data_IF_523814611899
#
_entry.id   IF_523814611899
#
_cell.length_a   1.000
_cell.length_b   1.000
_cell.length_c   1.000
_cell.angle_alpha   90.00
_cell.angle_beta   90.00
_cell.angle_gamma   90.00
#
_symmetry.space_group_name_H-M   'P 1'
#
loop_
_entity.id
_entity.type
_entity.pdbx_description
1 polymer ?
#
# COMPACT_ATOMS: atom_id res chain seq x y z
N UNK A 1 -6.49 18.43 15.21
CA UNK A 1 -5.31 17.48 15.72
C UNK A 1 -5.90 16.37 16.54
N UNK A 2 -5.47 15.07 16.07
CA UNK A 2 -6.04 14.04 17.69
C UNK A 2 -5.41 14.63 19.11
N UNK A 3 -6.02 14.36 20.47
CA UNK A 3 -5.38 14.55 21.27
C UNK A 3 -4.62 13.59 21.82
N UNK A 4 -3.18 13.85 22.19
CA UNK A 4 -2.50 13.06 22.85
C UNK A 4 -2.41 13.19 24.48
N UNK A 5 -1.82 11.72 24.72
CA UNK A 5 -1.26 11.78 26.22
C UNK A 5 -0.89 13.35 26.92
N UNK A 6 0.26 13.38 26.11
CA UNK A 6 1.14 14.89 26.54
C UNK A 6 -0.25 16.27 26.24
N UNK A 7 -0.60 16.29 25.23
CA UNK A 7 -1.77 17.20 25.03
C UNK A 7 -2.74 17.26 26.62
N UNK A 8 -3.27 16.28 26.54
CA UNK A 8 -4.41 16.03 27.88
C UNK A 8 -3.50 16.22 29.04
N UNK A 9 -2.31 15.51 29.63
CA UNK A 9 -1.32 16.14 30.83
C UNK A 9 -0.84 17.32 30.78
N UNK A 10 -1.30 18.56 29.92
CA UNK A 10 -0.83 19.56 29.92
C UNK A 10 -1.79 20.62 30.16
N UNK A 11 -2.61 19.85 29.55
CA UNK A 11 -4.18 20.49 29.61
C UNK A 11 -4.99 20.54 31.51
N UNK A 12 -4.41 19.16 31.88
CA UNK A 12 -5.12 19.09 32.99
C UNK A 12 -4.11 19.68 34.46
N UNK A 13 -2.67 20.26 33.22
CA UNK A 13 -1.54 20.56 34.73
C UNK A 13 -1.97 22.24 34.55
N UNK A 14 -2.80 22.92 33.56
CA UNK A 14 -2.95 23.74 33.42
C UNK A 14 -4.75 24.49 34.35
N UNK A 15 -5.36 23.32 34.52
CA UNK A 15 -6.59 23.47 34.93
C UNK A 15 -6.43 23.40 36.31
N UNK A 16 -5.39 22.52 37.22
CA UNK A 16 -4.89 22.52 38.55
C UNK A 16 -4.79 23.62 38.95
N UNK A 17 -3.33 24.59 38.06
CA UNK A 17 -3.07 25.66 38.27
C UNK A 17 -3.86 26.72 38.13
N UNK A 18 -4.96 26.54 37.54
CA UNK A 18 -6.17 27.83 37.70
C UNK A 18 -7.44 27.41 38.42
N UNK A 19 -6.94 26.36 39.11
CA UNK A 19 -7.70 25.69 40.64
C UNK A 19 -7.18 25.94 41.73
N UNK A 20 -5.85 26.72 41.74
CA UNK A 20 -5.04 27.25 42.69
C UNK A 20 -3.95 26.12 43.54
N UNK A 21 -4.30 24.77 42.78
CA UNK A 21 -2.89 23.78 43.11
C UNK A 21 -1.32 23.95 42.40
N UNK A 22 -0.81 23.77 43.35
CA UNK A 22 0.63 23.42 42.95
C UNK A 22 1.11 22.43 42.64
N UNK A 23 -0.10 21.16 42.37
CA UNK A 23 0.03 19.78 42.73
C UNK A 23 0.68 19.52 41.16
N UNK A 24 2.17 18.95 40.90
CA UNK A 24 2.20 18.61 39.61
C UNK A 24 2.03 16.88 39.16
N UNK A 25 1.13 16.27 38.10
CA UNK A 25 0.78 15.59 38.01
C UNK A 25 1.79 14.94 37.12
N UNK A 26 1.66 13.37 37.26
CA UNK A 26 3.16 12.84 37.41
C UNK A 26 2.80 12.14 35.86
N UNK A 27 3.73 11.96 35.23
CA UNK A 27 3.87 11.49 33.61
C UNK A 27 3.10 10.37 32.85
N UNK A 28 1.98 9.67 34.04
CA UNK A 28 1.43 8.35 33.56
C UNK A 28 -0.07 8.66 33.76
N UNK A 29 -0.26 10.31 34.27
CA UNK A 29 -1.47 10.45 34.68
C UNK A 29 -2.49 10.40 33.82
N UNK A 30 -2.50 11.03 32.43
CA UNK A 30 -3.17 10.93 31.52
C UNK A 30 -3.21 9.64 30.91
N UNK A 31 -2.46 8.31 31.14
CA UNK A 31 -3.17 6.88 30.80
C UNK A 31 -3.83 6.49 31.60
N UNK A 32 -3.35 6.80 33.55
CA UNK A 32 -4.48 6.27 34.71
C UNK A 32 -5.98 6.73 34.59
N UNK A 33 -6.05 8.51 34.14
CA UNK A 33 -7.33 9.05 33.78
C UNK A 33 -7.99 8.32 32.64
N UNK A 34 -7.52 8.28 31.81
CA UNK A 34 -7.94 7.26 30.65
C UNK A 34 -9.02 6.11 31.17
N UNK A 35 -7.71 5.30 31.86
CA UNK A 35 -8.29 4.22 32.37
C UNK A 35 -9.55 4.52 33.81
N UNK A 36 -9.63 5.26 34.06
CA UNK A 36 -10.31 5.92 35.35
C UNK A 36 -11.92 6.36 34.67
N UNK A 37 -12.00 6.18 33.47
CA UNK A 37 -13.10 7.11 32.51
C UNK A 37 -14.14 5.47 32.50
N UNK A 38 -15.31 5.97 32.90
CA UNK A 38 -16.52 5.13 32.76
C UNK A 38 -16.65 3.54 31.51
N UNK A 39 -16.49 2.66 31.64
CA UNK A 39 -16.83 1.55 30.04
C UNK A 39 -17.52 1.82 29.13
N UNK A 40 -18.68 2.82 29.58
CA UNK A 40 -19.46 3.34 28.62
C UNK A 40 -18.38 4.24 27.60
N UNK A 41 -17.46 5.22 27.94
CA UNK A 41 -16.21 5.95 27.58
C UNK A 41 -15.43 5.22 26.71
N UNK A 42 -15.41 4.67 25.55
CA UNK A 42 -14.31 3.51 24.92
C UNK A 42 -13.38 4.38 24.58
N UNK A 43 -12.31 5.15 25.45
CA UNK A 43 -11.52 5.68 25.16
C UNK A 43 -10.18 4.65 25.60
N UNK A 44 -9.31 4.09 24.29
CA UNK A 44 -7.97 3.75 24.41
C UNK A 44 -6.91 4.18 23.39
N UNK A 45 -5.79 3.96 24.03
CA UNK A 45 -4.69 4.83 23.60
C UNK A 45 -5.04 3.97 21.62
N UNK A 46 -4.82 4.65 20.86
CA UNK A 46 -4.99 3.79 19.71
C UNK A 46 -3.93 4.62 19.08
N UNK A 47 -3.25 3.70 18.54
CA UNK A 47 -2.08 3.97 17.62
C UNK A 47 -2.50 3.99 16.14
N UNK A 48 -2.25 5.14 16.25
CA UNK A 48 -2.91 5.99 14.55
C UNK A 48 -1.52 5.88 13.86
N UNK A 49 -2.01 5.32 12.60
CA UNK A 49 -1.07 5.06 11.24
C UNK A 49 -1.06 6.58 10.68
N UNK A 50 0.09 6.96 10.52
CA UNK A 50 0.08 8.33 9.38
C UNK A 50 -0.36 7.66 8.12
N UNK A 51 -1.15 8.15 7.11
CA UNK A 51 -1.65 8.07 6.25
C UNK A 51 -1.63 9.14 5.49
N UNK A 52 -1.39 9.06 3.96
CA UNK A 52 -1.50 10.15 2.99
C UNK A 52 -3.30 10.58 3.00
N UNK A 53 -2.87 12.25 3.03
CA UNK A 53 -4.30 13.06 3.18
C UNK A 53 -5.70 12.69 2.21
N UNK A 54 -4.74 12.65 0.72
CA UNK A 54 -5.47 12.18 -0.46
C UNK A 54 -6.39 10.48 -0.09
N UNK A 55 -5.33 9.51 0.65
CA UNK A 55 -5.97 8.46 0.55
C UNK A 55 -7.16 8.35 1.89
N UNK A 56 -7.13 9.57 2.32
CA UNK A 56 -8.03 9.72 3.70
C UNK A 56 -9.38 10.44 2.95
N UNK A 57 -9.25 11.24 2.45
CA UNK A 57 -10.29 11.69 1.26
C UNK A 57 -11.08 10.32 0.15
N UNK A 58 -10.17 9.50 -0.04
CA UNK A 58 -10.37 8.76 -0.94
C UNK A 58 -11.51 7.50 -0.37
N UNK A 59 -11.49 7.51 0.86
CA UNK A 59 -12.02 6.82 1.95
C UNK A 59 -13.67 6.89 2.03
N UNK A 60 -14.13 8.11 1.38
CA UNK A 60 -15.19 8.74 1.53
C UNK A 60 -16.33 7.73 0.84
N UNK A 61 -17.16 7.13 2.34
CA UNK A 61 -18.35 6.47 2.37
C UNK A 61 -19.13 6.45 0.89
N UNK A 62 -19.41 7.75 0.21
CA UNK A 62 -20.38 8.25 -0.94
C UNK A 62 -19.30 7.46 -1.48
N UNK A 63 -18.47 8.18 -2.17
CA UNK A 63 -17.56 7.70 -3.28
C UNK A 63 -17.22 6.46 -3.26
N UNK A 64 -16.98 5.59 -1.92
CA UNK A 64 -17.01 4.01 -2.42
C UNK A 64 -18.09 3.64 -2.88
N UNK A 65 -19.52 3.62 -2.03
CA UNK A 65 -21.34 3.26 -2.35
C UNK A 65 -21.49 3.11 -3.77
N UNK A 66 -20.60 4.84 -4.35
CA UNK A 66 -21.15 4.73 -5.59
C UNK A 66 -20.29 4.14 -6.72
N UNK A 67 -18.85 3.65 -6.37
CA UNK A 67 -18.39 3.65 -7.01
C UNK A 67 -18.41 1.66 -7.04
N UNK A 68 -18.72 0.81 -5.54
CA UNK A 68 -19.12 -0.84 -5.78
C UNK A 68 -20.82 -0.44 -6.32
N UNK A 69 -21.88 0.32 -6.38
CA UNK A 69 -22.72 0.20 -7.16
C UNK A 69 -22.59 0.35 -8.96
N UNK A 70 -21.41 0.74 -9.23
CA UNK A 70 -20.89 1.04 -10.54
C UNK A 70 -20.37 -0.43 -10.80
N UNK A 71 -19.29 -1.05 -9.94
CA UNK A 71 -18.75 -2.46 -9.99
C UNK A 71 -19.99 -3.43 -10.52
N UNK A 72 -20.79 -3.39 -9.45
CA UNK A 72 -21.51 -4.36 -9.10
C UNK A 72 -22.62 -4.72 -10.81
N UNK A 73 -22.60 -3.38 -11.34
CA UNK A 73 -23.54 -3.60 -12.34
C UNK A 73 -22.54 -4.28 -13.51
N UNK A 74 -20.80 -3.58 -13.28
CA UNK A 74 -19.85 -4.77 -14.25
C UNK A 74 -20.51 -5.84 -13.80
N UNK A 75 -19.94 -6.38 -12.80
CA UNK A 75 -19.48 -7.82 -12.19
C UNK A 75 -20.50 -8.81 -11.62
N UNK A 76 -21.63 -9.08 -12.54
CA UNK A 76 -22.30 -10.07 -11.57
C UNK A 76 -22.71 -11.21 -11.50
N UNK A 77 -23.48 -11.56 -10.90
CA UNK A 77 -23.63 -13.25 -10.17
C UNK A 77 -23.06 -14.35 -11.55
N UNK A 78 -23.29 -13.98 -12.90
CA UNK A 78 -22.59 -14.43 -14.16
C UNK A 78 -21.46 -14.52 -14.45
N UNK A 79 -21.18 -13.26 -13.72
CA UNK A 79 -19.52 -12.97 -14.26
C UNK A 79 -18.40 -14.13 -13.75
N UNK A 80 -17.47 -14.68 -14.57
CA UNK A 80 -16.82 -15.69 -13.76
C UNK A 80 -15.48 -15.00 -13.30
N UNK A 81 -15.37 -15.92 -12.01
CA UNK A 81 -14.11 -15.56 -11.60
C UNK A 81 -12.76 -15.39 -12.18
N UNK A 82 -12.47 -16.03 -12.92
CA UNK A 82 -11.56 -16.47 -13.70
C UNK A 82 -10.78 -15.49 -15.11
N UNK A 83 -12.29 -14.21 -15.22
CA UNK A 83 -12.14 -12.77 -16.04
C UNK A 83 -12.16 -11.69 -15.24
N UNK A 84 -11.99 -12.08 -14.08
CA UNK A 84 -12.12 -10.50 -13.09
C UNK A 84 -10.48 -10.97 -12.37
N UNK A 85 -9.64 -9.64 -13.03
CA UNK A 85 -8.50 -9.46 -12.78
C UNK A 85 -8.24 -7.84 -11.96
N UNK A 86 -7.92 -8.05 -10.66
CA UNK A 86 -6.94 -6.69 -10.49
C UNK A 86 -5.49 -6.97 -10.16
N UNK A 87 -4.88 -6.07 -11.01
CA UNK A 87 -3.60 -5.01 -10.67
C UNK A 87 -3.09 -4.15 -10.32
N UNK A 88 -2.07 -3.94 -9.16
CA UNK A 88 -1.49 -3.18 -8.76
C UNK A 88 -0.06 -2.58 -8.59
N UNK A 89 0.60 -1.47 -8.28
CA UNK A 89 2.14 -1.44 -7.95
C UNK A 89 2.11 -1.63 -6.43
N UNK A 90 3.36 -2.10 -6.11
CA UNK A 90 4.17 -2.29 -4.86
C UNK A 90 5.59 -2.15 -4.69
N UNK A 91 6.09 -1.03 -4.13
CA UNK A 91 7.06 -0.34 -4.59
C UNK A 91 7.76 -1.26 -3.03
N UNK A 92 9.30 -1.79 -3.22
CA UNK A 92 9.92 -2.68 -2.30
C UNK A 92 11.38 -1.87 -2.46
N UNK A 93 11.78 -2.04 -0.97
CA UNK A 93 13.71 -1.52 -0.96
C UNK A 93 14.10 -2.60 0.08
N UNK A 94 14.78 -3.52 -1.12
CA UNK A 94 15.35 -4.44 -0.40
C UNK A 94 16.50 -3.86 0.55
N UNK A 95 17.25 -3.32 0.23
CA UNK A 95 18.34 -2.78 1.62
C UNK A 95 17.59 -2.17 3.20
N UNK A 96 16.47 -2.06 3.15
CA UNK A 96 15.75 -1.74 3.93
C UNK A 96 14.88 -2.65 5.03
N UNK A 97 16.27 -2.69 6.09
CA UNK A 97 16.07 -3.56 7.39
C UNK A 97 14.33 -3.39 7.90
N UNK A 98 13.32 -4.43 8.28
CA UNK A 98 12.67 -3.98 8.67
C UNK A 98 12.77 -4.23 10.29
N UNK A 99 12.16 -3.57 11.23
CA UNK A 99 12.33 -4.11 12.82
C UNK A 99 12.30 -5.07 12.96
N UNK A 100 13.78 -5.58 13.68
CA UNK A 100 13.77 -7.19 14.13
C UNK A 100 13.82 -7.59 15.47
N UNK A 101 13.92 -8.38 15.97
CA UNK A 101 13.82 -8.47 17.79
C UNK A 101 14.88 -9.26 17.93
N UNK A 102 16.24 -8.60 18.03
CA UNK A 102 17.19 -9.19 18.21
C UNK A 102 17.71 -9.72 19.62
N UNK A 103 18.75 -10.72 19.75
CA UNK A 103 18.80 -10.42 20.91
C UNK A 103 20.25 -9.89 21.65
N UNK A 104 20.25 -8.96 22.36
CA UNK A 104 21.08 -8.10 22.32
C UNK A 104 21.14 -7.71 23.87
N UNK A 105 22.48 -6.28 23.87
CA UNK A 105 22.41 -5.68 25.65
C UNK A 105 21.36 -4.34 25.10
N UNK A 106 21.00 -3.87 25.91
CA UNK A 106 19.94 -2.99 26.34
C UNK A 106 20.31 -1.45 25.86
N UNK A 107 21.86 -1.32 25.65
CA UNK A 107 22.51 -0.44 24.81
C UNK A 107 23.60 -0.47 24.28
N UNK A 108 23.04 -1.68 23.09
CA UNK A 108 23.61 -1.68 22.36
C UNK A 108 23.34 -0.39 20.84
N UNK A 109 24.61 -0.23 20.11
CA UNK A 109 23.86 0.63 18.97
C UNK A 109 23.32 0.19 18.26
N UNK A 110 22.37 1.52 17.63
CA UNK A 110 21.30 0.89 16.24
C UNK A 110 21.73 0.49 15.45
N UNK A 111 21.75 -0.43 14.72
CA UNK A 111 22.38 -1.14 13.35
C UNK A 111 22.31 0.15 12.43
N UNK A 112 22.89 0.56 11.65
CA UNK A 112 22.48 1.94 10.57
C UNK A 112 21.91 1.09 9.52
N UNK A 113 20.90 1.66 9.02
CA UNK A 113 20.59 1.62 7.85
C UNK A 113 21.00 2.20 6.59
N UNK A 114 21.55 1.52 5.44
CA UNK A 114 22.13 2.66 4.19
C UNK A 114 20.90 3.47 3.97
N UNK A 115 21.57 5.04 3.88
CA UNK A 115 20.67 5.96 3.46
C UNK A 115 19.90 5.96 2.11
N UNK A 116 20.56 4.68 0.93
CA UNK A 116 20.26 4.93 -0.13
C UNK A 116 19.88 3.74 -0.91
N UNK A 117 18.94 3.58 -0.28
CA UNK A 117 18.00 2.08 -1.01
C UNK A 117 17.00 2.19 -2.19
N UNK A 118 17.60 1.93 -3.03
CA UNK A 118 17.05 2.38 -4.25
C UNK A 118 15.62 1.21 -4.07
N UNK A 119 14.48 2.07 -4.98
CA UNK A 119 12.99 1.22 -4.75
C UNK A 119 12.99 0.62 -6.22
N UNK A 120 12.79 -1.03 -5.98
CA UNK A 120 12.25 -1.48 -6.92
C UNK A 120 10.53 -1.75 -7.15
N UNK A 121 10.10 -1.38 -8.07
CA UNK A 121 8.56 -1.35 -8.46
C UNK A 121 8.47 -2.40 -8.79
N UNK A 122 6.95 -3.63 -8.44
CA UNK A 122 6.66 -4.65 -8.63
C UNK A 122 5.17 -4.33 -9.19
N UNK A 123 4.87 -4.73 -10.75
CA UNK A 123 3.34 -4.45 -10.48
C UNK A 123 3.34 -6.02 -11.06
N UNK A 124 1.99 -6.30 -10.16
CA UNK A 124 1.44 -8.36 -9.40
C UNK A 124 -0.39 -8.06 -10.13
N UNK A 125 -0.55 -9.07 -10.67
CA UNK A 125 -1.74 -9.08 -11.09
C UNK A 125 -2.37 -10.92 -10.83
N UNK A 126 -3.49 -10.05 -10.01
CA UNK A 126 -4.35 -11.44 -10.07
C UNK A 126 -5.67 -11.58 -9.85
N UNK A 127 -6.40 -12.79 -10.19
CA UNK A 127 -7.81 -12.81 -11.08
C UNK A 127 -8.77 -13.39 -9.73
N UNK A 128 -9.68 -13.20 -9.58
CA UNK A 128 -10.67 -13.42 -8.34
C UNK A 128 -10.67 -15.01 -7.76
N UNK A 129 -10.26 -16.01 -9.20
CA UNK A 129 -10.04 -17.57 -8.80
C UNK A 129 -8.99 -17.73 -8.34
N UNK A 130 -7.52 -16.66 -8.03
CA UNK A 130 -6.70 -17.02 -7.77
C UNK A 130 -5.39 -17.60 -8.38
N UNK A 131 -5.70 -17.55 -9.92
CA UNK A 131 -4.73 -17.14 -10.98
C UNK A 131 -4.27 -15.67 -10.30
N UNK A 132 -2.61 -16.02 -10.92
CA UNK A 132 -1.85 -14.49 -10.55
C UNK A 132 -0.78 -14.52 -11.75
N UNK A 133 -0.51 -13.74 -12.23
CA UNK A 133 0.62 -13.08 -13.71
C UNK A 133 1.70 -13.34 -12.91
N UNK A 134 3.00 -14.15 -13.46
CA UNK A 134 4.43 -13.38 -13.27
C UNK A 134 4.52 -12.25 -13.22
N UNK A 135 5.21 -11.46 -12.20
CA UNK A 135 5.21 -9.62 -11.85
C UNK A 135 6.18 -9.21 -13.19
N UNK A 136 6.11 -7.93 -13.56
CA UNK A 136 6.93 -7.06 -13.50
C UNK A 136 8.02 -6.52 -12.45
N UNK A 137 8.88 -6.54 -12.68
CA UNK A 137 10.00 -5.70 -11.95
C UNK A 137 10.90 -4.75 -12.94
N UNK A 138 10.36 -3.34 -11.82
CA UNK A 138 10.79 -2.02 -12.52
C UNK A 138 11.87 -1.38 -11.75
N UNK A 139 13.21 -1.61 -11.97
CA UNK A 139 14.13 -1.45 -11.56
C UNK A 139 14.62 0.25 -11.91
N UNK A 140 15.01 1.22 -10.74
CA UNK A 140 15.65 2.70 -11.21
C UNK A 140 17.08 1.90 -12.39
N UNK A 141 16.46 2.97 -13.38
CA UNK A 141 17.98 3.26 -14.13
C UNK A 141 17.50 3.35 -15.35
N UNK A 142 18.26 3.40 -16.05
CA UNK A 142 18.46 3.75 -17.77
C UNK A 142 19.11 2.49 -18.79
N UNK A 143 19.63 1.57 -18.16
CA UNK A 143 19.98 0.57 -18.92
C UNK A 143 20.20 -1.24 -17.38
N UNK A 144 19.78 -2.57 -18.16
CA UNK A 144 19.73 -3.18 -17.16
C UNK A 144 21.22 -3.61 -16.64
N UNK A 145 21.53 -3.99 -15.85
CA UNK A 145 22.59 -4.71 -15.24
C UNK A 145 22.56 -6.12 -14.73
N UNK A 146 23.48 -7.25 -14.94
CA UNK A 146 23.72 -8.32 -15.01
C UNK A 146 23.15 -8.72 -13.73
N UNK A 147 24.02 -7.89 -12.43
CA UNK A 147 23.99 -8.50 -11.08
C UNK A 147 22.51 -8.32 -10.77
N UNK A 148 21.49 -8.11 -11.14
CA UNK A 148 19.78 -7.67 -11.42
C UNK A 148 19.58 -8.97 -11.34
N UNK A 149 20.28 -10.26 -12.93
CA UNK A 149 19.63 -11.56 -12.73
C UNK A 149 20.70 -12.53 -12.15
N UNK A 150 21.57 -11.99 -11.25
CA UNK A 150 22.51 -13.13 -10.78
C UNK A 150 21.42 -14.04 -9.60
N UNK A 151 21.56 -15.34 -10.04
CA UNK A 151 20.82 -16.12 -9.12
C UNK A 151 19.24 -15.92 -9.19
N UNK A 152 18.80 -15.05 -10.50
CA UNK A 152 17.28 -15.17 -11.09
C UNK A 152 16.34 -16.76 -11.39
N UNK A 153 17.55 -17.35 -11.28
CA UNK A 153 16.72 -19.06 -11.45
C UNK A 153 15.28 -18.90 -10.98
N UNK A 154 15.31 -18.38 -9.27
CA UNK A 154 14.33 -18.56 -8.12
C UNK A 154 12.97 -17.71 -8.47
N UNK A 155 13.07 -16.95 -9.68
CA UNK A 155 11.91 -16.39 -10.40
C UNK A 155 10.89 -17.04 -10.99
N UNK A 156 9.70 -16.96 -11.09
CA UNK A 156 8.50 -17.29 -12.02
C UNK A 156 9.30 -16.92 -13.42
N UNK A 157 9.13 -18.13 -14.29
CA UNK A 157 9.86 -17.96 -15.88
C UNK A 157 9.45 -16.78 -16.95
N UNK A 158 8.18 -16.43 -16.18
CA UNK A 158 7.49 -15.49 -17.79
C UNK A 158 8.08 -13.86 -16.62
N UNK A 159 8.37 -13.81 -15.63
CA UNK A 159 8.69 -12.47 -14.61
C UNK A 159 9.17 -11.60 -15.97
N UNK A 160 8.59 -10.39 -15.38
CA UNK A 160 8.84 -9.13 -16.62
C UNK A 160 10.17 -8.36 -16.12
N UNK A 161 11.25 -8.00 -16.68
CA UNK A 161 12.41 -7.33 -15.84
C UNK A 161 12.28 -5.69 -17.17
N UNK A 162 11.68 -4.36 -16.06
CA UNK A 162 12.02 -3.13 -17.19
C UNK A 162 13.13 -2.28 -16.15
N UNK A 163 13.69 -0.92 -16.68
CA UNK A 163 13.82 0.07 -16.29
C UNK A 163 13.27 1.24 -16.70
N UNK A 164 13.07 2.23 -15.44
CA UNK A 164 12.96 3.31 -15.97
C UNK A 164 13.96 4.32 -15.04
N UNK A 165 14.41 5.66 -16.10
CA UNK A 165 14.99 6.52 -14.92
C UNK A 165 14.57 7.12 -13.49
N UNK A 166 13.54 7.33 -13.11
CA UNK A 166 13.24 7.59 -11.47
C UNK A 166 12.25 5.82 -10.97
N UNK A 167 12.64 4.61 -11.65
CA UNK A 167 11.79 3.84 -10.75
C UNK A 167 10.49 3.27 -10.72
N UNK A 168 9.91 4.46 -11.38
CA UNK A 168 8.31 4.12 -11.38
C UNK A 168 7.87 3.50 -12.66
N UNK A 169 6.65 2.84 -12.42
CA UNK A 169 6.05 2.36 -14.29
C UNK A 169 5.66 3.87 -15.11
N UNK A 170 6.26 3.77 -16.03
CA UNK A 170 5.48 4.66 -17.35
C UNK A 170 4.29 3.74 -18.12
N UNK A 171 3.55 4.92 -18.58
CA UNK A 171 2.91 4.99 -19.50
C UNK A 171 3.01 3.78 -20.29
N UNK A 172 4.06 3.90 -21.32
CA UNK A 172 4.87 2.95 -21.93
C UNK A 172 4.98 1.44 -21.94
N UNK A 173 5.61 1.31 -20.47
CA UNK A 173 5.78 -0.21 -19.41
C UNK A 173 4.46 -0.37 -19.48
N UNK A 174 3.48 0.14 -19.01
CA UNK A 174 1.79 -0.04 -18.76
C UNK A 174 1.31 -1.02 -20.01
N UNK A 175 1.64 -0.64 -21.04
CA UNK A 175 1.35 -0.53 -22.72
C UNK A 175 1.98 -2.05 -22.95
N UNK A 176 3.59 -2.36 -22.56
CA UNK A 176 3.83 -3.36 -23.13
C UNK A 176 3.26 -4.48 -22.14
N UNK A 177 2.74 -3.94 -20.71
CA UNK A 177 2.56 -4.58 -20.15
C UNK A 177 1.32 -5.33 -19.96
N UNK A 178 0.57 -4.64 -20.53
CA UNK A 178 -1.14 -4.87 -20.82
C UNK A 178 -0.82 -5.60 -22.42
N UNK A 179 0.08 -5.92 -23.00
CA UNK A 179 -0.24 -7.05 -24.34
C UNK A 179 0.46 -8.19 -23.48
N UNK A 180 1.67 -8.22 -23.02
CA UNK A 180 1.82 -9.62 -21.90
C UNK A 180 0.70 -9.78 -21.14
N UNK A 181 -0.20 -9.31 -20.67
CA UNK A 181 -1.12 -9.47 -19.46
C UNK A 181 -2.58 -9.90 -20.54
N UNK A 182 -2.60 -9.65 -22.02
CA UNK A 182 -3.15 -10.26 -23.32
C UNK A 182 -2.94 -11.54 -23.41
N UNK A 183 -1.53 -12.14 -23.82
CA UNK A 183 -1.26 -13.23 -24.05
C UNK A 183 -1.15 -14.32 -22.97
N UNK A 184 -0.95 -13.82 -21.93
CA UNK A 184 -0.67 -14.24 -20.06
C UNK A 184 -1.99 -14.87 -20.41
N UNK A 185 -3.17 -14.61 -20.78
CA UNK A 185 -4.88 -14.61 -20.43
C UNK A 185 -5.51 -15.09 -21.59
N UNK A 186 -4.85 -15.15 -22.64
CA UNK A 186 -5.42 -15.58 -23.77
C UNK A 186 -6.39 -16.56 -24.04
N UNK A 187 -5.83 -18.26 -23.07
CA UNK A 187 -6.01 -19.29 -22.95
C UNK A 187 -7.64 -19.57 -21.42
N UNK A 188 -7.06 -18.42 -21.23
CA UNK A 188 -8.56 -17.72 -20.04
C UNK A 188 -9.90 -17.49 -20.58
N UNK A 189 -9.71 -17.30 -21.43
CA UNK A 189 -11.18 -16.62 -22.35
C UNK A 189 -11.66 -17.09 -23.67
N UNK A 190 -12.60 -17.70 -23.55
CA UNK A 190 -13.25 -18.02 -24.55
C UNK A 190 -14.05 -17.17 -25.66
N UNK A 191 -14.27 -17.97 -26.62
CA UNK A 191 -15.06 -16.11 -27.70
C UNK A 191 -16.34 -15.80 -27.04
N UNK A 192 -15.99 -14.56 -27.38
CA UNK A 192 -17.10 -13.30 -26.86
C UNK A 192 -17.15 -13.39 -25.60
N UNK A 193 -16.41 -13.72 -24.36
CA UNK A 193 -15.92 -13.22 -23.62
C UNK A 193 -14.93 -12.35 -23.48
N UNK A 194 -15.18 -11.49 -22.11
CA UNK A 194 -14.52 -10.38 -21.66
C UNK A 194 -13.96 -10.18 -20.15
N UNK A 195 -12.78 -9.97 -20.55
CA UNK A 195 -11.82 -9.53 -19.51
C UNK A 195 -12.46 -8.33 -18.45
N UNK A 196 -12.15 -8.25 -17.69
CA UNK A 196 -12.77 -7.15 -16.17
C UNK A 196 -11.48 -7.03 -15.61
N UNK A 197 -10.40 -5.90 -16.01
CA UNK A 197 -9.46 -5.80 -15.16
C UNK A 197 -9.87 -4.37 -14.06
N UNK A 198 -9.64 -4.45 -12.61
CA UNK A 198 -9.74 -3.43 -11.80
C UNK A 198 -8.08 -2.94 -11.86
N UNK A 199 -7.96 -1.48 -11.59
CA UNK A 199 -7.05 -1.34 -11.36
C UNK A 199 -7.05 0.62 -10.32
N UNK A 200 -6.02 1.37 -10.07
CA UNK A 200 -6.45 2.69 -9.23
C UNK A 200 -6.50 3.84 -10.59
N UNK A 201 -7.27 4.84 -10.06
CA UNK A 201 -6.88 5.54 -11.38
C UNK A 201 -5.75 6.63 -11.31
N UNK A 202 -4.87 5.90 -10.94
CA UNK A 202 -3.18 6.80 -11.52
C UNK A 202 -3.19 7.34 -12.82
N UNK A 203 -2.66 8.45 -12.78
CA UNK A 203 -2.93 8.78 -14.20
C UNK A 203 -1.63 8.05 -15.15
N UNK A 204 -1.12 7.74 -15.23
CA UNK A 204 -0.16 6.37 -15.96
C UNK A 204 -1.13 5.38 -16.38
N UNK A 205 -2.08 5.23 -15.77
CA UNK A 205 -3.13 4.17 -15.99
C UNK A 205 -4.09 4.19 -16.78
N UNK A 206 -4.44 5.77 -17.12
CA UNK A 206 -6.01 6.27 -17.89
C UNK A 206 -5.43 7.32 -18.81
N UNK A 207 -4.49 6.74 -19.92
CA UNK A 207 -4.32 7.37 -21.04
C UNK A 207 -5.08 7.15 -22.41
N UNK A 208 -5.42 7.39 -23.65
CA UNK A 208 -6.12 7.37 -24.53
C UNK A 208 -5.46 5.83 -24.98
N UNK A 209 -4.64 5.74 -25.40
CA UNK A 209 -3.80 4.31 -25.83
C UNK A 209 -4.06 2.74 -24.62
N UNK A 210 -3.87 3.31 -23.63
CA UNK A 210 -4.01 2.36 -22.52
C UNK A 210 -5.93 1.84 -22.53
N UNK A 211 -6.31 2.90 -22.92
CA UNK A 211 -8.11 2.35 -22.82
C UNK A 211 -8.20 1.99 -24.32
N UNK A 212 -7.77 1.84 -25.19
CA UNK A 212 -7.89 1.71 -26.78
C UNK A 212 -7.42 0.09 -26.84
N UNK A 213 -6.39 0.04 -26.32
CA UNK A 213 -6.10 -1.63 -26.03
C UNK A 213 -6.93 -2.21 -25.00
N UNK A 214 -7.67 -1.98 -23.90
CA UNK A 214 -8.29 -3.01 -23.88
C UNK A 214 -9.72 -2.97 -24.19
#
# INVERSE_FOLDING_TARGET
MPVTPVLLHEMAQLSLVRAGSDHILGDRWAYRFIKRLPEDVKLSSVKQRTKEYKRIQAEDVWKLDVWYMKLKNVINKNTPARLVYNFDECGFQPEKGKNRKVIGQKEGPDLGENEHSETITALECIAADGWFMDPLFVFKGTTFQEVWYDNSEGLPPYTLIAVSPNGWISHELLLEWLGHFQEATKERVEPNEKRIVIFDGHNSHLTVESLEKC
#
